data_IF_449917115271
#
_entry.id   IF_449917115271
#
_cell.length_a   1.000
_cell.length_b   1.000
_cell.length_c   1.000
_cell.angle_alpha   90.00
_cell.angle_beta   90.00
_cell.angle_gamma   90.00
#
_symmetry.space_group_name_H-M   'P 1'
#
loop_
_entity.id
_entity.type
_entity.pdbx_description
1 polymer ?
#
# COMPACT_ATOMS: atom_id res chain seq x y z
N UNK A 1 -1.07 -6.14 -2.30
CA UNK A 1 -2.30 -5.95 -0.99
C UNK A 1 -3.40 -6.29 -0.89
N UNK A 2 -4.26 -5.34 -2.22
CA UNK A 2 -5.46 -5.89 -3.42
C UNK A 2 -5.68 -7.01 -2.79
N UNK A 3 -5.44 -8.27 -3.37
CA UNK A 3 -5.44 -9.74 -3.44
C UNK A 3 -6.07 -9.92 -1.69
N UNK A 4 -4.40 -9.62 -0.91
CA UNK A 4 -4.48 -10.07 0.65
C UNK A 4 -6.17 -9.41 1.35
N UNK A 5 -6.32 -8.56 0.93
CA UNK A 5 -7.49 -7.70 1.40
C UNK A 5 -8.56 -8.42 0.64
N UNK A 6 -9.10 -8.80 -0.39
CA UNK A 6 -10.15 -9.40 -0.84
C UNK A 6 -9.94 -11.04 -0.24
N UNK A 7 -8.99 -11.73 0.01
CA UNK A 7 -9.03 -13.05 0.06
C UNK A 7 -9.08 -13.35 1.79
N UNK A 8 -8.89 -11.91 2.86
CA UNK A 8 -9.21 -12.01 3.80
C UNK A 8 -11.05 -11.40 3.75
N UNK A 9 -11.68 -11.41 3.18
CA UNK A 9 -13.04 -11.23 3.03
C UNK A 9 -13.30 -9.77 2.97
N UNK A 10 -12.16 -8.55 2.68
CA UNK A 10 -12.27 -7.27 2.90
C UNK A 10 -12.15 -6.75 1.48
N UNK A 11 -12.75 -6.77 0.32
CA UNK A 11 -12.51 -5.69 -0.23
C UNK A 11 -11.91 -4.54 -0.83
N UNK A 12 -11.50 -4.09 -1.45
CA UNK A 12 -10.88 -2.46 -1.46
C UNK A 12 -12.08 -1.56 -2.55
N UNK A 13 -12.97 -0.63 -1.99
CA UNK A 13 -14.17 -0.24 -2.44
C UNK A 13 -12.86 1.18 -2.88
N UNK A 14 -12.69 1.74 -2.31
CA UNK A 14 -11.42 3.21 -2.53
C UNK A 14 -10.09 2.68 -3.42
N UNK A 15 -9.65 2.41 -3.68
CA UNK A 15 -8.48 1.91 -4.95
C UNK A 15 -7.50 3.38 -4.54
N UNK A 16 -7.86 4.30 -4.81
CA UNK A 16 -7.14 6.01 -4.85
C UNK A 16 -6.34 5.97 -3.46
N UNK A 17 -7.59 6.25 -2.73
CA UNK A 17 -7.19 6.75 -1.26
C UNK A 17 -6.34 5.17 -0.24
N UNK A 18 -7.08 4.33 -0.68
CA UNK A 18 -6.15 2.76 -0.21
C UNK A 18 -4.56 3.33 -0.67
N UNK A 19 -4.54 3.34 -2.14
CA UNK A 19 -3.15 3.27 -2.34
C UNK A 19 -2.07 4.78 -1.96
N UNK A 20 -3.05 5.61 -1.92
CA UNK A 20 -2.37 7.00 -0.98
C UNK A 20 -2.00 6.30 0.37
N UNK A 21 -2.99 5.85 1.14
CA UNK A 21 -2.30 5.47 2.16
C UNK A 21 -1.37 3.84 2.44
N UNK A 22 -0.66 3.28 1.44
CA UNK A 22 -0.17 2.41 1.25
C UNK A 22 1.39 3.41 1.08
N UNK A 23 1.22 4.05 -0.05
CA UNK A 23 2.34 5.08 -0.16
C UNK A 23 2.84 5.88 1.18
N UNK A 24 2.02 5.94 1.63
CA UNK A 24 2.59 7.14 2.97
C UNK A 24 2.94 6.11 3.88
N UNK A 25 3.06 4.58 4.02
CA UNK A 25 3.24 4.07 5.32
C UNK A 25 4.84 4.06 4.31
N UNK A 26 4.73 3.35 2.82
CA UNK A 26 6.67 3.33 2.76
C UNK A 26 7.43 4.43 2.68
N UNK A 27 6.92 5.29 2.89
CA UNK A 27 7.48 6.63 3.02
C UNK A 27 8.81 5.89 3.94
N UNK A 28 8.14 5.54 5.07
CA UNK A 28 8.99 5.32 6.10
C UNK A 28 10.38 4.39 6.13
N UNK A 29 10.29 3.56 5.21
CA UNK A 29 11.23 2.62 4.35
C UNK A 29 12.99 3.63 4.38
N UNK A 30 13.91 3.05 4.83
CA UNK A 30 14.81 3.89 4.45
C UNK A 30 15.63 3.97 3.37
N UNK A 31 16.27 5.28 2.72
CA UNK A 31 16.96 5.05 1.64
C UNK A 31 18.24 4.54 2.16
N UNK A 32 18.99 3.87 1.80
CA UNK A 32 20.96 2.90 0.98
C UNK A 32 20.39 1.74 2.36
N UNK A 33 19.10 1.35 2.66
CA UNK A 33 19.20 -0.06 3.28
C UNK A 33 17.31 -0.53 2.44
N UNK A 34 16.33 -0.15 3.21
CA UNK A 34 15.46 -0.61 2.42
C UNK A 34 14.90 -0.17 1.14
N UNK A 35 15.70 1.14 0.09
CA UNK A 35 14.78 1.67 -0.63
C UNK A 35 16.48 2.12 -1.37
N UNK A 36 16.21 2.39 -2.60
CA UNK A 36 17.59 2.91 -3.53
C UNK A 36 16.47 4.41 -4.08
N UNK A 37 17.10 5.42 -3.78
CA UNK A 37 16.61 6.96 -4.66
C UNK A 37 17.24 6.90 -5.81
N UNK A 38 16.44 6.58 -6.82
CA UNK A 38 16.71 6.34 -8.44
C UNK A 38 16.92 8.04 -9.31
N UNK A 39 18.11 8.33 -9.99
CA UNK A 39 18.04 9.84 -9.88
C UNK A 39 16.56 9.86 -11.81
N UNK A 40 16.45 10.63 -11.90
CA UNK A 40 15.50 10.69 -13.33
C UNK A 40 16.72 10.24 -14.58
N UNK A 41 15.85 9.59 -15.19
CA UNK A 41 16.12 8.85 -16.33
C UNK A 41 17.19 7.66 -16.19
N UNK A 42 17.60 7.40 -14.77
CA UNK A 42 18.08 5.71 -14.49
C UNK A 42 18.01 4.60 -15.41
N UNK A 43 19.25 4.18 -15.98
CA UNK A 43 18.33 2.58 -16.84
C UNK A 43 17.30 1.67 -16.38
N UNK A 44 16.90 1.52 -14.72
CA UNK A 44 15.80 1.20 -13.93
C UNK A 44 15.03 1.69 -14.19
N UNK A 45 14.66 3.25 -14.07
CA UNK A 45 13.24 3.86 -14.25
C UNK A 45 12.83 3.78 -15.90
N UNK A 46 13.90 4.20 -16.50
CA UNK A 46 13.58 3.63 -18.36
C UNK A 46 13.14 2.27 -18.51
N UNK A 47 13.71 1.43 -17.84
CA UNK A 47 13.12 0.01 -18.40
C UNK A 47 12.21 -0.31 -17.54
N UNK A 48 11.61 0.39 -16.06
CA UNK A 48 10.28 0.10 -15.59
C UNK A 48 9.12 1.39 -17.02
N UNK A 49 9.26 2.50 -16.89
CA UNK A 49 9.08 3.24 -17.41
C UNK A 49 8.57 3.04 -19.17
N UNK A 50 9.23 1.97 -20.04
CA UNK A 50 8.71 1.32 -21.13
C UNK A 50 8.27 0.00 -20.85
N UNK A 51 8.40 -0.47 -20.11
CA UNK A 51 7.37 -1.58 -19.37
C UNK A 51 5.86 -1.00 -18.78
N UNK A 52 5.55 0.37 -18.61
CA UNK A 52 4.76 0.63 -18.01
C UNK A 52 4.51 0.26 -16.51
N UNK A 53 5.31 0.14 -15.79
CA UNK A 53 5.10 -0.04 -14.35
C UNK A 53 5.15 1.32 -13.89
N UNK A 54 5.97 2.48 -14.73
CA UNK A 54 5.67 3.72 -13.59
C UNK A 54 5.12 4.66 -15.01
N UNK A 55 4.61 5.78 -14.43
CA UNK A 55 4.21 6.72 -14.95
C UNK A 55 5.01 7.84 -15.49
N UNK A 56 6.29 7.95 -15.13
CA UNK A 56 6.98 9.06 -14.60
C UNK A 56 8.98 8.49 -15.10
N UNK A 57 9.67 9.63 -15.38
CA UNK A 57 10.83 8.95 -15.02
C UNK A 57 11.99 10.17 -14.16
N UNK A 58 10.97 10.71 -13.05
CA UNK A 58 11.36 11.75 -12.60
C UNK A 58 12.08 11.15 -11.23
N UNK A 59 12.95 11.76 -10.40
CA UNK A 59 13.85 11.07 -9.27
C UNK A 59 12.69 10.78 -8.78
N UNK A 60 12.67 9.52 -7.84
CA UNK A 60 11.92 8.60 -7.41
C UNK A 60 12.38 7.50 -6.20
N UNK A 61 12.04 7.04 -5.07
CA UNK A 61 12.42 6.62 -4.09
C UNK A 61 12.02 4.78 -4.49
N UNK A 62 12.55 3.95 -4.79
CA UNK A 62 12.38 2.51 -5.14
C UNK A 62 12.75 1.89 -3.97
N UNK A 63 11.59 1.14 -3.58
CA UNK A 63 12.14 0.29 -2.33
C UNK A 63 12.44 -1.60 -3.08
N UNK A 64 13.03 -2.00 -2.03
CA UNK A 64 13.26 -3.62 -2.49
C UNK A 64 12.26 -4.68 -1.71
N UNK A 65 11.75 -5.20 -2.69
CA UNK A 65 10.72 -5.67 -2.67
C UNK A 65 10.79 -6.74 -1.02
N UNK A 66 12.13 -6.98 -0.87
CA UNK A 66 12.22 -8.08 0.46
C UNK A 66 12.21 -7.38 1.77
N UNK A 67 12.42 -5.71 1.58
CA UNK A 67 12.98 -5.16 2.55
C UNK A 67 11.31 -5.16 2.97
N UNK A 68 10.27 -4.63 1.98
CA UNK A 68 8.82 -4.27 2.79
C UNK A 68 8.15 -4.97 3.63
N UNK A 69 7.98 -4.64 5.07
CA UNK A 69 7.32 -5.51 6.02
C UNK A 69 5.84 -5.27 5.44
N UNK A 70 5.20 -6.01 4.56
CA UNK A 70 4.02 -6.65 4.02
C UNK A 70 2.95 -7.12 5.09
N UNK A 71 2.76 -7.84 5.89
CA UNK A 71 2.14 -8.43 7.05
C UNK A 71 2.31 -7.09 7.21
N UNK A 72 3.14 -6.34 8.11
CA UNK A 72 2.86 -5.04 9.03
C UNK A 72 2.05 -4.04 8.32
N UNK A 73 2.53 -3.71 6.53
CA UNK A 73 1.64 -2.64 5.97
C UNK A 73 0.11 -3.02 5.64
N UNK A 74 -0.11 -4.41 6.03
CA UNK A 74 -1.26 -4.84 5.89
C UNK A 74 -2.17 -4.56 6.98
N UNK A 75 -1.51 -5.17 8.24
CA UNK A 75 -1.89 -4.34 9.50
C UNK A 75 -2.30 -3.44 9.92
N UNK A 76 -1.22 -2.48 9.22
CA UNK A 76 -1.40 -0.86 9.21
C UNK A 76 -2.61 -0.34 8.76
N UNK A 77 -2.27 -1.14 7.47
CA UNK A 77 -3.89 -0.39 6.81
C UNK A 77 -5.31 -0.65 7.12
N UNK A 78 -5.33 -2.27 7.64
CA UNK A 78 -6.62 -2.34 7.97
C UNK A 78 -7.00 -2.06 9.08
N UNK A 79 -5.70 -1.61 10.62
CA UNK A 79 -6.07 -0.92 11.72
C UNK A 79 -6.57 0.63 11.15
N UNK A 80 -6.07 1.55 10.10
CA UNK A 80 -6.46 2.80 9.75
C UNK A 80 -7.94 2.74 9.47
N UNK A 81 -8.66 1.77 8.49
CA UNK A 81 -9.79 1.27 7.97
C UNK A 81 -10.78 1.47 9.25
N UNK A 82 -10.56 -0.08 10.09
CA UNK A 82 -11.32 0.39 11.35
C UNK A 82 -11.57 1.22 12.09
N UNK A 83 -10.56 1.95 12.18
CA UNK A 83 -10.34 2.97 12.67
C UNK A 83 -11.12 4.39 12.51
N UNK A 84 -11.57 4.49 10.99
CA UNK A 84 -12.66 5.28 10.20
C UNK A 84 -13.67 4.48 10.78
N UNK A 85 -13.84 3.40 10.15
CA UNK A 85 -15.10 3.16 10.64
C UNK A 85 -15.72 3.44 11.80
N UNK A 86 -15.00 3.04 13.22
CA UNK A 86 -15.51 3.37 14.72
C UNK A 86 -15.68 5.00 14.44
N UNK A 87 -15.14 5.71 13.85
CA UNK A 87 -15.28 7.32 13.95
C UNK A 87 -16.62 7.73 12.61
N UNK A 88 -17.22 6.74 11.79
CA UNK A 88 -18.32 6.99 11.54
C UNK A 88 -17.59 7.84 9.81
N UNK A 89 -16.54 7.25 9.89
CA UNK A 89 -15.59 7.94 8.42
C UNK A 89 -15.60 6.96 7.33
N UNK A 90 -15.99 7.10 6.26
CA UNK A 90 -15.61 6.36 5.08
C UNK A 90 -14.05 5.94 4.99
N UNK A 91 -14.32 4.26 5.46
CA UNK A 91 -12.93 3.30 4.83
C UNK A 91 -12.69 3.60 3.77
N UNK A 92 -11.48 2.99 3.00
CA UNK A 92 -11.20 2.43 1.79
C UNK A 92 -11.54 0.62 1.68
N UNK A 93 -11.86 0.03 2.35
CA UNK A 93 -12.08 -1.20 2.49
C UNK A 93 -13.19 -1.75 2.81
N UNK A 94 -14.54 -2.33 2.80
CA UNK A 94 -15.77 -3.23 3.02
C UNK A 94 -15.70 -4.33 3.98
N UNK A 95 -16.12 -4.88 4.78
CA UNK A 95 -15.90 -5.99 4.94
C UNK A 95 -17.08 -6.89 4.43
N UNK A 96 -17.30 -7.84 3.76
CA UNK A 96 -18.02 -8.56 3.07
C UNK A 96 -18.12 -9.84 2.98
N UNK A 97 -17.43 -10.37 3.87
CA UNK A 97 -16.91 -12.00 4.38
C UNK A 97 -16.38 -12.75 5.43
N UNK A 98 -16.48 -13.59 5.85
CA UNK A 98 -15.74 -14.03 6.59
C UNK A 98 -13.91 -13.88 6.38
N UNK A 99 -12.99 -13.79 7.32
CA UNK A 99 -12.52 -13.43 9.06
C UNK A 99 -13.07 -12.07 8.91
N UNK A 100 -13.11 -10.86 7.62
CA UNK A 100 -13.16 -9.45 7.93
C UNK A 100 -15.17 -9.09 8.49
N UNK A 101 -16.09 -10.05 8.68
CA UNK A 101 -17.26 -9.64 8.56
C UNK A 101 -16.91 -9.41 10.36
N UNK A 102 -15.98 -10.61 11.23
CA UNK A 102 -16.32 -10.42 13.00
C UNK A 102 -15.22 -10.02 13.13
N UNK A 103 -14.33 -9.10 12.48
CA UNK A 103 -12.90 -7.97 13.09
C UNK A 103 -13.63 -6.77 13.18
N UNK A 104 -13.87 -6.17 14.32
CA UNK A 104 -13.70 -5.11 15.27
C UNK A 104 -12.46 -3.90 15.93
N UNK A 105 -12.20 -2.99 15.72
CA UNK A 105 -11.63 -2.28 16.91
C UNK A 105 -12.61 -2.33 18.33
N UNK A 106 -11.67 -3.31 19.39
CA UNK A 106 -12.34 -3.06 20.76
C UNK A 106 -11.58 -1.70 21.00
#
# INVERSE_FOLDING_TARGET
LTFRFHAFGRPVTNAKKFEEGIFSDLRNLKPGHDARLEEPKSELLDMLYKNNCIRTQKKQKVFYWFSVPHDRLFLDALERDLKREKMGMEPTTQAVAEPAASLSLD
#
